data_IF_221872319536
#
_entry.id   IF_221872319536
#
_cell.length_a   1.000
_cell.length_b   1.000
_cell.length_c   1.000
_cell.angle_alpha   90.00
_cell.angle_beta   90.00
_cell.angle_gamma   90.00
#
_symmetry.space_group_name_H-M   'P 1'
#
loop_
_entity.id
_entity.type
_entity.pdbx_description
1 polymer ?
#
# COMPACT_ATOMS: atom_id res chain seq x y z
N UNK A 1 20.64 21.95 35.19
CA UNK A 1 20.84 21.48 33.64
C UNK A 1 20.67 19.94 33.16
N UNK A 2 19.67 19.46 33.29
CA UNK A 2 19.35 18.10 32.58
C UNK A 2 19.97 17.76 31.27
N UNK A 3 21.25 17.09 31.30
CA UNK A 3 21.84 16.70 29.97
C UNK A 3 20.47 15.36 29.06
N UNK A 4 19.86 16.20 28.70
CA UNK A 4 18.60 15.17 27.39
C UNK A 4 20.07 14.32 26.44
N UNK A 5 19.78 13.21 27.19
CA UNK A 5 20.77 12.25 26.02
C UNK A 5 19.40 12.09 24.98
N UNK A 6 20.00 12.14 23.60
CA UNK A 6 19.41 12.21 22.56
C UNK A 6 19.20 10.60 22.07
N UNK A 7 18.76 9.93 22.21
CA UNK A 7 19.01 8.59 22.10
C UNK A 7 17.95 8.31 20.89
N UNK A 8 18.11 7.89 19.51
CA UNK A 8 17.66 7.91 18.28
C UNK A 8 16.36 6.94 18.48
N UNK A 9 15.13 6.83 18.22
CA UNK A 9 14.24 6.16 18.29
C UNK A 9 14.57 4.54 17.57
N UNK A 10 14.57 3.50 17.90
CA UNK A 10 14.63 2.16 17.32
C UNK A 10 13.59 2.30 16.39
N UNK A 11 12.68 2.47 16.82
CA UNK A 11 11.33 1.90 15.56
C UNK A 11 11.45 2.89 14.79
N UNK A 12 11.18 4.16 14.56
CA UNK A 12 11.76 4.36 13.62
C UNK A 12 12.68 4.14 12.88
N UNK A 13 13.39 4.19 13.07
CA UNK A 13 14.88 3.79 12.13
C UNK A 13 14.67 2.56 11.34
N UNK A 14 14.30 1.37 12.20
CA UNK A 14 13.99 0.28 11.65
C UNK A 14 12.81 0.48 10.53
N UNK A 15 11.61 1.17 10.55
CA UNK A 15 10.89 1.34 9.84
C UNK A 15 10.89 2.04 8.54
N UNK A 16 11.67 2.73 8.69
CA UNK A 16 12.26 3.90 7.57
C UNK A 16 13.77 3.06 6.73
N UNK A 17 14.45 1.92 7.58
CA UNK A 17 15.25 1.46 6.83
C UNK A 17 14.41 0.17 5.96
N UNK A 18 13.24 -0.39 6.45
CA UNK A 18 12.19 -1.57 5.74
C UNK A 18 11.74 -1.07 5.05
N UNK A 19 11.02 0.34 4.52
CA UNK A 19 10.52 0.91 3.65
C UNK A 19 11.56 1.48 2.78
N UNK A 20 13.17 1.99 3.48
CA UNK A 20 13.95 1.73 2.16
C UNK A 20 14.06 0.93 1.06
N UNK A 21 14.05 -0.72 1.92
CA UNK A 21 14.76 -1.57 1.41
C UNK A 21 13.64 -2.25 0.30
N UNK A 22 12.37 -2.22 0.71
CA UNK A 22 11.39 -2.11 -0.21
C UNK A 22 11.16 -1.42 -1.28
N UNK A 23 11.42 0.15 -1.00
CA UNK A 23 11.64 0.82 -2.48
C UNK A 23 12.74 0.44 -3.13
N UNK A 24 13.88 0.39 -2.67
CA UNK A 24 15.12 -0.18 -3.72
C UNK A 24 14.98 -1.89 -4.11
N UNK A 25 14.16 -2.21 -3.38
CA UNK A 25 13.78 -3.83 -4.50
C UNK A 25 12.69 -3.61 -5.16
N UNK A 26 11.69 -3.03 -5.24
CA UNK A 26 10.51 -2.81 -5.92
C UNK A 26 11.41 -2.17 -7.70
N UNK A 27 12.10 -0.72 -7.24
CA UNK A 27 12.99 -0.42 -8.17
C UNK A 27 13.71 -1.03 -8.84
N UNK A 28 14.25 -1.45 -7.98
CA UNK A 28 15.20 -2.33 -8.98
C UNK A 28 14.87 -3.25 -9.90
N UNK A 29 13.59 -4.00 -8.88
CA UNK A 29 12.43 -5.18 -10.27
C UNK A 29 11.95 -4.23 -11.25
N UNK A 30 11.81 -3.07 -11.19
CA UNK A 30 11.00 -2.39 -12.17
C UNK A 30 12.20 -2.18 -13.45
N UNK A 31 13.51 -2.00 -13.14
CA UNK A 31 14.33 -1.79 -14.42
C UNK A 31 14.10 -3.45 -15.08
N UNK A 32 13.62 -4.26 -14.89
CA UNK A 32 13.52 -5.47 -15.51
C UNK A 32 12.52 -5.04 -16.57
N UNK A 33 11.32 -4.51 -16.29
CA UNK A 33 10.33 -4.79 -17.20
C UNK A 33 10.38 -3.38 -18.08
N UNK A 34 11.55 -2.97 -18.13
CA UNK A 34 11.17 -1.61 -18.84
C UNK A 34 10.77 -0.93 -19.12
N UNK A 35 11.39 0.85 -18.84
CA UNK A 35 10.38 1.85 -18.06
C UNK A 35 9.79 3.18 -19.25
N UNK A 36 10.44 2.68 -20.27
CA UNK A 36 9.96 3.37 -21.72
C UNK A 36 10.70 5.00 -21.63
N UNK A 37 9.26 5.80 -22.08
CA UNK A 37 10.10 7.09 -22.01
C UNK A 37 8.15 8.34 -21.45
N UNK A 38 9.02 9.11 -21.05
CA UNK A 38 7.59 10.02 -20.33
C UNK A 38 6.52 10.13 -21.06
N UNK A 39 6.50 10.25 -22.69
CA UNK A 39 5.58 10.19 -23.91
C UNK A 39 4.68 8.31 -23.94
N UNK A 40 5.65 7.23 -23.59
CA UNK A 40 5.36 6.28 -23.79
C UNK A 40 5.87 5.40 -22.44
N UNK A 41 4.88 5.75 -21.76
CA UNK A 41 5.25 4.78 -20.56
C UNK A 41 4.84 2.88 -20.49
N UNK A 42 6.03 2.73 -20.34
CA UNK A 42 6.03 0.75 -20.52
C UNK A 42 5.65 0.28 -18.73
N UNK A 43 5.63 -0.80 -18.65
CA UNK A 43 5.19 -1.48 -17.92
C UNK A 43 6.04 -0.90 -16.03
N UNK A 44 7.06 -1.03 -16.41
CA UNK A 44 8.00 -0.76 -15.73
C UNK A 44 8.39 0.61 -15.37
N UNK A 45 7.66 1.36 -15.51
CA UNK A 45 7.74 2.94 -14.99
C UNK A 45 6.96 3.34 -13.83
N UNK A 46 5.22 2.70 -13.97
CA UNK A 46 4.71 2.77 -12.80
C UNK A 46 5.41 2.46 -11.17
N UNK A 47 5.72 0.88 -11.79
CA UNK A 47 6.52 0.31 -10.51
C UNK A 47 8.32 1.28 -9.82
N UNK A 48 8.80 1.79 -10.88
CA UNK A 48 9.28 2.55 -10.67
C UNK A 48 9.34 3.79 -9.72
N UNK A 49 8.27 4.35 -10.49
CA UNK A 49 7.74 5.99 -9.36
C UNK A 49 7.15 5.67 -7.86
N UNK A 50 6.25 4.66 -7.35
CA UNK A 50 6.40 3.88 -6.55
C UNK A 50 7.56 3.78 -5.66
N UNK A 51 8.49 2.84 -6.08
CA UNK A 51 9.98 2.61 -5.43
C UNK A 51 10.36 3.53 -5.51
N UNK A 52 10.93 4.88 -5.65
CA UNK A 52 11.77 6.21 -5.82
C UNK A 52 10.89 6.66 -4.48
N UNK A 53 9.62 6.81 -4.70
CA UNK A 53 8.88 7.55 -3.82
C UNK A 53 8.85 6.57 -2.32
N UNK A 54 8.60 5.85 -2.39
CA UNK A 54 9.15 4.98 -0.96
C UNK A 54 10.49 4.69 -0.50
N UNK A 55 11.32 4.95 -1.63
CA UNK A 55 12.90 5.68 -0.85
C UNK A 55 13.04 6.47 -0.37
N UNK A 56 12.33 7.66 -0.74
CA UNK A 56 12.04 9.22 -0.37
C UNK A 56 11.41 9.09 0.93
N UNK A 57 10.36 8.12 1.09
CA UNK A 57 9.82 8.28 2.44
C UNK A 57 10.57 7.78 3.31
N UNK A 58 11.58 6.25 3.00
CA UNK A 58 12.28 6.19 4.00
C UNK A 58 13.46 6.82 4.53
N UNK A 59 13.98 7.32 3.45
CA UNK A 59 14.96 8.37 3.77
C UNK A 59 14.60 9.07 4.53
N UNK A 60 13.16 10.42 4.46
CA UNK A 60 12.61 11.12 5.14
C UNK A 60 12.21 10.57 6.67
N UNK A 61 11.53 9.35 6.63
CA UNK A 61 11.64 8.74 8.24
C UNK A 61 12.97 8.15 9.27
N UNK A 62 13.72 7.96 8.37
CA UNK A 62 15.20 7.71 9.07
C UNK A 62 16.02 8.39 9.37
N UNK A 63 15.94 9.65 8.88
CA UNK A 63 16.63 11.37 8.74
C UNK A 63 15.96 12.35 10.03
N UNK A 64 14.51 11.95 9.66
CA UNK A 64 13.48 13.00 11.08
C UNK A 64 14.12 11.98 11.92
N UNK A 65 14.02 10.48 12.55
CA UNK A 65 14.07 9.96 13.80
C UNK A 65 15.41 9.73 14.04
N UNK A 66 15.97 10.12 13.71
CA UNK A 66 17.75 10.26 13.62
C UNK A 66 17.95 11.23 14.12
N UNK A 67 17.79 12.39 13.43
CA UNK A 67 17.97 13.87 13.90
C UNK A 67 16.66 14.30 14.93
N UNK A 68 15.56 14.09 14.85
CA UNK A 68 14.66 14.66 16.24
C UNK A 68 14.04 12.97 16.45
N UNK A 69 14.92 12.91 17.66
CA UNK A 69 14.02 11.51 18.42
C UNK A 69 13.20 12.48 19.18
N UNK A 70 11.88 12.02 18.80
CA UNK A 70 10.69 12.50 19.04
C UNK A 70 10.46 11.13 20.21
N UNK A 71 10.19 11.40 21.50
CA UNK A 71 9.46 10.55 21.76
C UNK A 71 8.27 9.91 21.47
N UNK A 72 8.21 8.58 20.84
CA UNK A 72 7.36 7.93 20.87
C UNK A 72 6.40 7.42 21.97
N UNK A 73 5.79 8.05 22.39
CA UNK A 73 4.52 7.85 23.98
C UNK A 73 3.87 6.64 22.94
N UNK A 74 4.14 6.00 21.89
CA UNK A 74 3.65 4.41 21.29
C UNK A 74 4.44 3.67 21.51
N UNK A 75 5.54 3.89 21.72
CA UNK A 75 6.79 2.93 21.70
C UNK A 75 6.39 1.59 22.66
N UNK A 76 5.47 1.57 23.76
CA UNK A 76 5.10 0.86 24.56
C UNK A 76 3.54 0.44 25.05
N UNK A 77 2.87 0.26 23.68
CA UNK A 77 1.77 -0.38 24.23
C UNK A 77 2.53 -1.81 24.45
N UNK A 78 2.25 -2.57 25.47
CA UNK A 78 2.42 -3.35 26.05
C UNK A 78 2.19 -4.31 25.82
N UNK A 79 2.70 -5.72 25.07
CA UNK A 79 2.67 -7.11 24.18
C UNK A 79 1.92 -7.05 24.80
N UNK A 80 0.14 -7.59 25.20
CA UNK A 80 -0.27 -8.24 25.93
C UNK A 80 0.33 -9.55 26.05
N UNK A 81 0.65 -10.12 27.29
CA UNK A 81 1.17 -11.31 27.34
C UNK A 81 0.30 -12.42 27.31
N UNK A 82 -0.71 -12.15 27.16
CA UNK A 82 -2.31 -12.40 26.54
C UNK A 82 -2.49 -12.79 24.88
N UNK A 83 -2.07 -13.28 24.21
CA UNK A 83 -2.23 -13.33 22.59
C UNK A 83 -3.33 -13.31 22.29
N UNK A 84 -4.22 -12.38 22.25
CA UNK A 84 -5.59 -12.24 22.11
C UNK A 84 -5.52 -12.63 20.64
N UNK A 85 -6.44 -13.96 20.08
CA UNK A 85 -6.19 -14.15 18.33
C UNK A 85 -6.71 -13.09 17.72
N UNK A 86 -8.05 -12.43 18.06
CA UNK A 86 -8.88 -11.38 18.21
C UNK A 86 -7.91 -10.13 17.52
N UNK A 87 -6.85 -9.67 18.61
CA UNK A 87 -6.05 -8.62 18.04
C UNK A 87 -4.89 -8.95 17.10
N UNK A 88 -4.24 -10.04 17.29
CA UNK A 88 -3.17 -10.38 16.19
C UNK A 88 -3.95 -10.61 14.88
N UNK A 89 -5.29 -11.33 14.62
CA UNK A 89 -5.85 -11.12 13.58
C UNK A 89 -6.41 -9.79 13.13
N UNK A 90 -6.74 -8.94 14.26
CA UNK A 90 -6.52 -7.65 13.29
C UNK A 90 -5.14 -6.75 12.53
N UNK A 91 -4.34 -7.16 13.41
CA UNK A 91 -3.06 -6.42 12.86
C UNK A 91 -3.04 -7.24 11.54
N UNK A 92 -2.78 -8.53 11.19
CA UNK A 92 -2.51 -9.53 9.88
C UNK A 92 -3.58 -9.12 8.55
N UNK A 93 -4.80 -8.61 9.26
CA UNK A 93 -6.14 -9.00 8.03
C UNK A 93 -5.50 -7.92 7.02
N UNK A 94 -4.98 -6.88 7.24
CA UNK A 94 -4.46 -6.12 5.95
C UNK A 94 -3.31 -6.21 5.63
N UNK A 95 -2.74 -7.03 5.62
CA UNK A 95 -0.95 -7.70 5.84
C UNK A 95 -1.62 -8.76 4.43
N UNK A 96 -3.08 -9.30 4.78
CA UNK A 96 -3.17 -10.61 3.86
C UNK A 96 -4.02 -10.10 2.52
N UNK A 97 -5.29 -9.50 3.44
CA UNK A 97 -6.48 -9.16 2.25
C UNK A 97 -6.24 -7.96 0.92
N UNK A 98 -5.37 -7.11 1.27
CA UNK A 98 -4.99 -6.22 0.48
C UNK A 98 -3.93 -7.04 -0.51
N UNK A 99 -2.68 -7.92 -0.30
CA UNK A 99 -2.13 -8.24 -1.39
C UNK A 99 -3.57 -9.40 -2.15
N UNK A 100 -3.87 -10.35 -1.30
CA UNK A 100 -5.07 -11.18 -2.06
C UNK A 100 -6.31 -10.15 -3.24
N UNK A 101 -6.71 -9.07 -2.47
CA UNK A 101 -7.08 -8.43 -3.10
C UNK A 101 -6.90 -7.92 -4.47
N UNK A 102 -5.55 -7.74 -4.19
CA UNK A 102 -4.97 -7.15 -5.57
C UNK A 102 -4.78 -8.53 -6.49
N UNK A 103 -4.25 -9.68 -6.14
CA UNK A 103 -4.06 -11.08 -6.85
C UNK A 103 -5.44 -11.62 -7.17
N UNK A 104 -6.59 -11.19 -6.73
CA UNK A 104 -8.08 -11.40 -7.14
C UNK A 104 -8.18 -10.28 -8.17
N UNK A 105 -8.10 -9.28 -8.50
CA UNK A 105 -8.15 -8.07 -9.14
C UNK A 105 -7.19 -8.58 -10.75
N UNK A 106 -5.87 -9.05 -10.65
CA UNK A 106 -5.06 -9.43 -11.74
C UNK A 106 -5.88 -10.66 -12.34
N UNK A 107 -5.98 -11.61 -11.48
CA UNK A 107 -6.67 -13.12 -12.20
C UNK A 107 -7.89 -12.81 -12.54
N UNK A 108 -9.33 -12.06 -12.13
CA UNK A 108 -10.40 -11.59 -12.75
C UNK A 108 -10.59 -10.62 -14.17
N UNK A 109 -9.40 -9.65 -13.91
CA UNK A 109 -9.40 -8.69 -15.07
C UNK A 109 -9.40 -9.32 -16.07
N UNK A 110 -8.79 -10.39 -16.63
CA UNK A 110 -8.38 -11.26 -17.85
C UNK A 110 -10.01 -11.86 -18.60
N UNK A 111 -10.19 -12.45 -17.45
CA UNK A 111 -11.66 -13.49 -16.51
C UNK A 111 -12.66 -12.65 -17.22
N UNK A 112 -13.17 -12.21 -16.10
CA UNK A 112 -14.61 -11.34 -15.79
C UNK A 112 -14.26 -9.84 -16.41
N UNK A 113 -12.98 -8.89 -16.44
CA UNK A 113 -13.06 -7.59 -17.54
C UNK A 113 -13.21 -6.74 -16.10
N UNK A 114 -13.05 -5.56 -16.47
CA UNK A 114 -12.56 -4.33 -15.10
C UNK A 114 -13.44 -4.44 -14.33
N UNK A 115 -15.26 -4.29 -14.54
CA UNK A 115 -15.78 -4.09 -13.11
C UNK A 115 -15.81 -5.12 -12.61
N UNK A 116 -15.97 -6.00 -12.87
CA UNK A 116 -15.81 -6.99 -11.89
C UNK A 116 -14.60 -7.30 -10.94
N UNK A 117 -13.70 -6.87 -11.74
CA UNK A 117 -12.46 -7.19 -11.08
C UNK A 117 -11.85 -6.44 -9.99
N UNK A 118 -12.33 -4.83 -10.60
CA UNK A 118 -12.53 -4.02 -9.84
C UNK A 118 -13.54 -3.99 -8.82
N UNK A 119 -14.63 -4.33 -8.38
CA UNK A 119 -15.73 -4.55 -7.48
C UNK A 119 -14.56 -5.69 -6.55
N UNK A 120 -14.16 -6.81 -7.01
CA UNK A 120 -13.61 -7.40 -5.71
C UNK A 120 -12.33 -7.28 -5.68
N UNK A 121 -11.53 -6.09 -6.29
CA UNK A 121 -10.46 -5.60 -5.27
C UNK A 121 -10.81 -4.90 -4.38
N UNK A 122 -11.82 -3.66 -4.49
CA UNK A 122 -12.70 -2.81 -3.60
C UNK A 122 -12.86 -3.70 -2.43
N UNK A 123 -13.80 -4.79 -2.16
CA UNK A 123 -14.75 -5.51 -1.88
C UNK A 123 -13.68 -5.80 -0.45
N UNK A 124 -12.39 -6.64 -1.05
CA UNK A 124 -11.83 -7.89 -0.63
C UNK A 124 -10.69 -6.90 -0.01
N UNK A 125 -9.98 -5.39 -0.49
CA UNK A 125 -9.12 -4.90 0.22
C UNK A 125 -10.19 -3.82 1.39
N UNK A 126 -11.22 -3.22 0.92
CA UNK A 126 -11.95 -2.54 2.33
C UNK A 126 -12.54 -3.26 3.26
N UNK A 127 -12.98 -4.58 3.37
CA UNK A 127 -13.10 -5.53 4.30
C UNK A 127 -11.65 -5.28 5.49
N UNK A 128 -10.75 -5.14 5.03
CA UNK A 128 -9.10 -4.97 5.59
C UNK A 128 -8.87 -3.71 6.84
N UNK A 129 -9.93 -3.16 6.60
CA UNK A 129 -9.99 -1.90 7.29
C UNK A 129 -10.49 -2.27 8.84
N UNK A 130 -9.90 -1.97 9.83
CA UNK A 130 -10.13 -2.31 11.40
C UNK A 130 -11.59 -2.23 12.05
N UNK A 131 -12.67 -1.69 11.57
CA UNK A 131 -13.90 -0.87 11.67
C UNK A 131 -14.89 -0.99 10.17
N UNK A 132 -14.68 -1.80 9.47
CA UNK A 132 -15.23 -1.36 8.02
C UNK A 132 -16.70 -1.22 8.27
N UNK A 133 -17.17 0.35 7.89
CA UNK A 133 -18.73 0.42 8.01
C UNK A 133 -19.45 -0.46 6.29
N UNK A 134 -19.99 -1.43 6.79
CA UNK A 134 -20.19 -2.32 5.28
C UNK A 134 -21.23 -1.27 4.32
N UNK A 135 -21.73 -0.39 4.70
CA UNK A 135 -22.69 0.08 4.26
C UNK A 135 -22.08 1.38 3.13
N UNK A 136 -20.61 2.05 3.66
CA UNK A 136 -19.83 2.87 3.02
C UNK A 136 -19.01 2.31 2.03
N UNK A 137 -18.67 0.47 2.51
CA UNK A 137 -17.85 -0.38 1.94
C UNK A 137 -18.86 -0.38 0.39
N UNK A 138 -19.74 -1.30 0.45
CA UNK A 138 -20.66 -1.13 -0.79
C UNK A 138 -21.04 -0.76 -1.37
N UNK A 139 -21.14 1.02 -1.43
CA UNK A 139 -21.09 2.16 -1.99
C UNK A 139 -20.02 2.45 -2.64
N UNK A 140 -18.65 2.34 -1.95
CA UNK A 140 -17.54 2.65 -2.34
C UNK A 140 -16.95 1.18 -3.82
N UNK A 141 -17.46 0.15 -3.27
CA UNK A 141 -17.52 -0.90 -4.35
C UNK A 141 -18.43 -1.23 -5.64
N UNK A 142 -19.26 -0.12 -5.68
CA UNK A 142 -20.25 -0.23 -6.58
C UNK A 142 -19.71 0.96 -7.79
N UNK A 143 -19.42 2.24 -6.95
CA UNK A 143 -18.81 3.33 -7.70
C UNK A 143 -17.60 3.31 -8.40
N UNK A 144 -16.13 2.61 -7.73
CA UNK A 144 -15.58 2.95 -8.09
C UNK A 144 -15.11 1.92 -9.65
N UNK A 145 -15.69 0.51 -9.92
CA UNK A 145 -15.96 0.64 -11.17
C UNK A 145 -16.45 0.81 -12.24
N UNK A 146 -17.25 2.24 -12.02
CA UNK A 146 -17.93 2.90 -12.55
C UNK A 146 -16.88 4.31 -12.92
N UNK A 147 -16.46 4.06 -11.79
CA UNK A 147 -14.81 5.77 -12.12
C UNK A 147 -14.20 5.12 -13.16
N UNK A 148 -13.40 3.67 -12.46
CA UNK A 148 -12.83 2.90 -13.42
C UNK A 148 -12.67 3.22 -15.07
N UNK A 149 -14.18 2.51 -15.09
CA UNK A 149 -14.25 2.34 -16.70
C UNK A 149 -14.56 4.10 -17.28
N UNK A 150 -15.14 5.11 -16.49
CA UNK A 150 -14.94 6.22 -16.93
C UNK A 150 -13.84 6.69 -17.56
N UNK A 151 -12.78 7.06 -16.44
CA UNK A 151 -11.33 7.22 -16.99
C UNK A 151 -10.73 6.12 -17.90
N UNK A 152 -10.93 4.79 -17.87
CA UNK A 152 -10.14 3.86 -18.87
C UNK A 152 -10.60 4.22 -20.06
N UNK A 153 -11.71 3.85 -20.04
CA UNK A 153 -12.35 3.56 -21.59
C UNK A 153 -13.25 4.87 -22.44
N UNK A 154 -14.01 5.68 -21.45
CA UNK A 154 -14.40 7.03 -21.85
C UNK A 154 -13.32 7.75 -21.96
N UNK A 155 -12.02 8.41 -20.67
CA UNK A 155 -11.00 9.01 -20.85
C UNK A 155 -9.81 8.85 -21.87
N UNK A 156 -9.36 7.62 -21.53
CA UNK A 156 -8.49 6.94 -22.65
C UNK A 156 -8.62 6.55 -23.89
N UNK A 157 -9.91 5.37 -23.97
CA UNK A 157 -10.00 4.41 -25.05
C UNK A 157 -9.50 3.79 -25.08
N UNK A 158 -8.72 2.50 -24.23
CA UNK A 158 -8.63 1.82 -23.71
C UNK A 158 -9.24 0.93 -23.81
N UNK A 159 -8.58 -0.65 -24.76
CA UNK A 159 -9.87 -1.65 -25.34
C UNK A 159 -9.49 -2.80 -24.26
N UNK A 160 -10.35 -1.99 -22.95
CA UNK A 160 -10.22 -2.91 -22.02
C UNK A 160 -11.42 -4.23 -22.06
N UNK A 161 -11.42 -5.38 -21.68
CA UNK A 161 -12.14 -6.21 -21.80
C UNK A 161 -13.50 -5.54 -20.40
N UNK A 162 -14.75 -5.72 -20.62
CA UNK A 162 -15.60 -4.47 -19.36
C UNK A 162 -16.07 -5.53 -18.62
N UNK A 163 -16.58 -7.05 -18.92
CA UNK A 163 -17.33 -7.90 -19.04
C UNK A 163 -16.41 -9.52 -19.65
#
# INVERSE_FOLDING_TARGET
>A
MTRRTFAPDPGGLISGAIMLAIGIAVTVTSLGYGIGSLRRMDAGFFPMLLGAGAILLGLAITLLHGLFPVRSDEAETPVPETIDWAERWHRLRPMLLVPLGIAAFAALLETAGLLIATFALVLISGLAAEKPDLRRLVVIALLAPVGAWVIFVLGFGLPFKLY
#
